data_IF_279911444509
#
_entry.id   IF_279911444509
#
_cell.length_a   1.000
_cell.length_b   1.000
_cell.length_c   1.000
_cell.angle_alpha   90.00
_cell.angle_beta   90.00
_cell.angle_gamma   90.00
#
_symmetry.space_group_name_H-M   'P 1'
#
loop_
_entity.id
_entity.type
_entity.pdbx_description
1 polymer ?
#
# COMPACT_ATOMS: atom_id res chain seq x y z
N UNK A 1 2.80 18.74 6.71
CA UNK A 1 2.73 17.37 7.72
C UNK A 1 2.26 16.36 7.19
N UNK A 2 3.17 15.31 7.29
CA UNK A 2 3.80 14.00 6.55
C UNK A 2 2.14 13.25 7.13
N UNK A 3 1.74 12.42 5.97
CA UNK A 3 0.62 11.55 5.79
C UNK A 3 1.35 10.30 5.60
N UNK A 4 0.39 9.12 5.57
CA UNK A 4 1.07 7.73 5.33
C UNK A 4 -0.20 7.01 5.22
N UNK A 5 0.21 5.78 4.40
CA UNK A 5 -0.86 4.87 3.68
C UNK A 5 -0.67 3.31 4.37
N UNK A 6 -1.61 2.74 5.15
CA UNK A 6 -0.82 1.30 5.34
C UNK A 6 -2.15 0.89 4.43
N UNK A 7 -1.99 -0.39 3.63
CA UNK A 7 -2.76 -1.42 3.02
C UNK A 7 -2.29 -3.12 3.68
N UNK A 8 -2.86 -3.89 4.16
CA UNK A 8 -3.00 -4.86 4.71
C UNK A 8 -3.61 -6.03 3.36
N UNK A 9 -2.71 -6.96 2.88
CA UNK A 9 -3.13 -8.14 2.22
C UNK A 9 -3.05 -9.24 2.51
N UNK A 10 -4.04 -10.31 1.87
CA UNK A 10 -3.67 -11.87 2.16
C UNK A 10 -3.45 -12.22 0.86
N UNK A 11 -2.18 -12.66 0.36
CA UNK A 11 -1.47 -13.19 -0.62
C UNK A 11 -1.64 -14.75 -0.81
N UNK A 12 -2.05 -15.27 -2.05
CA UNK A 12 -1.40 -16.78 -2.32
C UNK A 12 -0.04 -16.97 -1.87
N UNK A 13 0.64 -16.44 -3.06
CA UNK A 13 2.22 -16.70 -3.16
C UNK A 13 2.90 -15.65 -3.29
N UNK A 14 3.47 -14.65 -2.33
CA UNK A 14 4.45 -13.69 -1.68
C UNK A 14 4.98 -13.28 -3.32
N UNK A 15 6.14 -14.25 -3.54
CA UNK A 15 6.99 -14.72 -4.59
C UNK A 15 6.55 -13.74 -5.82
N UNK A 16 5.00 -14.35 -6.06
CA UNK A 16 4.17 -14.65 -7.43
C UNK A 16 3.69 -13.20 -7.66
N UNK A 17 3.62 -12.17 -6.48
CA UNK A 17 2.56 -11.08 -6.20
C UNK A 17 3.77 -10.15 -5.91
N UNK A 18 4.90 -10.19 -5.96
CA UNK A 18 5.89 -9.00 -5.45
C UNK A 18 6.07 -8.38 -7.00
N UNK A 19 6.54 -9.31 -7.79
CA UNK A 19 6.97 -8.61 -9.49
C UNK A 19 5.49 -7.70 -9.97
N UNK A 20 4.48 -7.90 -9.39
CA UNK A 20 3.62 -7.28 -9.87
C UNK A 20 3.37 -5.62 -9.46
N UNK A 21 3.80 -5.50 -7.54
CA UNK A 21 3.80 -4.86 -6.46
C UNK A 21 4.84 -3.75 -7.37
N UNK A 22 5.99 -4.55 -7.90
CA UNK A 22 7.15 -3.54 -7.77
C UNK A 22 6.50 -2.62 -9.54
N UNK A 23 5.88 -2.86 -10.14
CA UNK A 23 5.09 -2.05 -11.54
C UNK A 23 5.08 -1.25 -11.12
N UNK A 24 4.06 -0.67 -9.84
CA UNK A 24 3.62 0.40 -9.79
C UNK A 24 2.83 0.77 -10.39
N UNK A 25 1.68 -0.38 -11.19
CA UNK A 25 0.65 0.00 -12.24
C UNK A 25 -0.20 1.41 -11.83
N UNK A 26 -0.61 1.59 -10.89
CA UNK A 26 -1.60 2.36 -10.16
C UNK A 26 -0.76 4.22 -10.17
N UNK A 27 0.63 4.06 -9.98
CA UNK A 27 1.73 5.07 -9.86
C UNK A 27 1.11 5.79 -8.40
N UNK A 28 0.71 4.69 -7.85
CA UNK A 28 0.40 5.04 -5.85
C UNK A 28 1.82 5.37 -5.88
N UNK A 29 2.70 5.30 -5.86
CA UNK A 29 3.71 5.36 -5.03
C UNK A 29 5.37 6.14 -5.77
N UNK A 30 4.48 6.95 -6.68
CA UNK A 30 5.43 7.82 -7.49
C UNK A 30 5.79 8.76 -6.20
N UNK A 31 4.89 9.57 -5.66
CA UNK A 31 5.13 10.35 -4.97
C UNK A 31 5.63 10.28 -3.04
N UNK A 32 5.66 9.08 -2.98
CA UNK A 32 6.22 8.15 -1.76
C UNK A 32 7.95 8.50 -1.27
N UNK A 33 7.54 9.59 -0.19
CA UNK A 33 9.08 9.76 0.54
C UNK A 33 9.50 8.57 1.03
N UNK A 34 8.73 7.21 1.54
CA UNK A 34 9.38 6.56 2.23
C UNK A 34 8.24 5.17 1.99
N UNK A 35 8.88 3.59 1.48
CA UNK A 35 8.05 2.93 1.14
C UNK A 35 8.82 1.32 1.82
N UNK A 36 7.81 0.85 2.61
CA UNK A 36 8.29 -0.69 3.00
C UNK A 36 7.17 -1.30 2.90
N UNK A 37 7.43 -2.85 2.52
CA UNK A 37 6.90 -3.99 2.36
C UNK A 37 7.16 -4.77 3.21
N UNK A 38 6.41 -5.20 4.86
CA UNK A 38 6.42 -6.17 5.27
C UNK A 38 5.58 -7.20 5.44
N UNK A 39 6.17 -8.32 5.96
CA UNK A 39 5.48 -9.69 5.67
C UNK A 39 5.52 -9.89 7.15
N UNK A 40 4.25 -10.47 7.69
CA UNK A 40 4.08 -11.35 8.64
C UNK A 40 4.98 -12.34 9.42
N UNK A 41 5.57 -12.37 10.36
CA UNK A 41 6.69 -13.36 10.77
C UNK A 41 5.97 -14.96 11.09
N UNK A 42 4.84 -15.08 11.28
CA UNK A 42 4.28 -15.78 11.41
C UNK A 42 3.18 -16.81 9.95
N UNK A 43 3.05 -15.32 9.50
CA UNK A 43 2.50 -15.85 7.86
C UNK A 43 3.03 -15.19 6.75
N UNK A 44 4.33 -15.62 5.68
CA UNK A 44 4.85 -14.64 4.55
C UNK A 44 4.10 -14.51 3.94
N UNK A 45 3.01 -15.15 3.42
CA UNK A 45 1.96 -14.16 2.04
C UNK A 45 1.18 -13.38 3.09
N UNK A 46 1.26 -12.87 4.47
CA UNK A 46 -0.03 -11.49 4.76
C UNK A 46 1.40 -10.46 4.56
N UNK A 47 0.42 -9.37 3.96
CA UNK A 47 1.88 -8.38 3.98
C UNK A 47 1.11 -7.12 3.85
N UNK A 48 2.04 -6.24 4.70
CA UNK A 48 1.36 -4.70 5.06
C UNK A 48 2.23 -3.91 4.25
N UNK A 49 2.21 -2.96 3.32
CA UNK A 49 2.98 -1.86 2.92
C UNK A 49 2.68 -0.62 3.75
N UNK A 50 3.81 -0.30 4.19
CA UNK A 50 3.56 1.07 4.43
C UNK A 50 4.11 2.46 3.69
N UNK A 51 3.45 3.14 3.59
CA UNK A 51 3.92 4.23 2.79
C UNK A 51 3.95 5.80 3.71
N UNK A 52 5.11 6.44 3.00
CA UNK A 52 4.87 8.28 3.73
C UNK A 52 5.15 8.82 2.45
N UNK A 53 3.90 10.16 2.60
CA UNK A 53 3.87 11.18 1.81
C UNK A 53 4.46 12.66 2.55
N UNK A 54 4.82 13.39 1.50
CA UNK A 54 5.01 14.39 2.37
C UNK A 54 3.96 15.50 2.57
N UNK A 55 2.91 15.15 2.57
CA UNK A 55 1.25 15.92 2.82
C UNK A 55 0.15 14.65 2.57
N UNK A 56 -0.84 15.20 2.89
CA UNK A 56 -2.65 14.43 3.31
C UNK A 56 -2.92 14.55 1.80
N UNK A 57 -2.64 15.96 0.86
CA UNK A 57 -3.29 16.08 -0.18
C UNK A 57 -2.49 14.59 -1.60
N UNK A 58 -1.04 14.44 -1.37
CA UNK A 58 -0.27 13.70 -1.47
C UNK A 58 -0.64 12.09 -1.54
N UNK A 59 -1.00 11.94 -0.11
CA UNK A 59 -1.47 10.77 0.29
C UNK A 59 -2.90 10.16 -0.36
N UNK A 60 -3.95 11.22 -0.44
CA UNK A 60 -5.51 11.05 -0.73
C UNK A 60 -5.28 10.40 -2.23
N UNK A 61 -4.22 11.36 -2.78
CA UNK A 61 -3.97 11.71 -4.32
C UNK A 61 -3.44 9.79 -4.53
N UNK A 62 -3.34 9.37 -4.05
CA UNK A 62 -2.31 7.87 -4.24
C UNK A 62 -3.35 6.73 -3.78
N UNK A 63 -4.08 7.56 -2.91
CA UNK A 63 -5.42 6.21 -2.12
C UNK A 63 -6.19 6.44 -3.69
N UNK A 64 -6.30 7.36 -4.47
CA UNK A 64 -7.63 7.43 -5.20
C UNK A 64 -6.94 6.44 -6.54
N UNK A 65 -5.72 6.79 -7.30
CA UNK A 65 -4.89 6.38 -7.82
C UNK A 65 -5.48 4.81 -7.79
N UNK A 66 -4.81 3.98 -6.35
CA UNK A 66 -4.63 3.21 -6.02
C UNK A 66 -6.26 2.72 -6.39
N UNK A 67 -7.50 3.18 -5.51
CA UNK A 67 -8.58 2.32 -5.41
C UNK A 67 -9.42 2.40 -7.09
N UNK A 68 -8.84 3.19 -7.93
CA UNK A 68 -9.25 3.59 -9.68
C UNK A 68 -8.87 2.40 -10.08
N UNK A 69 -7.21 2.23 -10.02
CA UNK A 69 -6.50 1.20 -10.49
C UNK A 69 -7.35 -0.39 -10.55
N UNK A 70 -7.93 -0.72 -9.72
CA UNK A 70 -8.63 -1.77 -9.20
C UNK A 70 -7.56 -3.44 -8.97
N UNK A 71 -6.29 -2.75 -8.61
CA UNK A 71 -5.62 -3.72 -7.97
C UNK A 71 -5.42 -4.30 -6.98
N UNK A 72 -6.02 -3.70 -5.90
CA UNK A 72 -7.04 -4.42 -4.72
C UNK A 72 -8.09 -5.17 -5.18
N UNK A 73 -8.95 -5.34 -5.97
CA UNK A 73 -10.24 -5.88 -6.35
C UNK A 73 -10.08 -7.37 -6.31
N UNK A 74 -8.52 -7.73 -6.49
CA UNK A 74 -8.23 -9.22 -6.18
C UNK A 74 -8.11 -9.68 -4.94
N UNK A 75 -7.86 -9.12 -4.36
CA UNK A 75 -8.05 -9.57 -2.74
C UNK A 75 -9.49 -9.75 -1.80
N UNK A 76 -10.15 -10.68 -1.58
CA UNK A 76 -10.67 -10.59 -0.96
C UNK A 76 -10.45 -10.02 0.66
N UNK A 77 -9.63 -10.79 1.33
CA UNK A 77 -9.18 -10.26 2.63
C UNK A 77 -8.07 -9.65 2.52
N UNK A 78 -8.26 -8.50 2.91
CA UNK A 78 -7.46 -7.17 2.96
C UNK A 78 -7.99 -5.83 3.86
N UNK A 79 -7.19 -5.17 4.19
CA UNK A 79 -7.62 -3.98 4.83
C UNK A 79 -7.22 -2.43 4.39
N UNK A 80 -7.67 -1.39 3.73
CA UNK A 80 -7.21 -0.24 3.54
C UNK A 80 -7.43 -0.62 2.10
N UNK A 81 -6.49 0.42 1.01
CA UNK A 81 -5.58 1.29 1.70
C UNK A 81 -6.01 2.79 3.14
N UNK A 82 -5.72 3.03 4.15
CA UNK A 82 -5.89 3.85 4.85
C UNK A 82 -4.75 4.64 4.81
N UNK A 83 -5.20 5.80 4.85
CA UNK A 83 -4.65 7.10 4.53
C UNK A 83 -4.74 7.69 6.46
N UNK A 84 -3.73 7.95 6.71
CA UNK A 84 -3.56 7.93 8.41
C UNK A 84 -2.55 9.42 8.36
N UNK A 85 -2.54 10.05 9.19
CA UNK A 85 -1.64 11.44 9.92
C UNK A 85 -1.31 11.11 11.33
N UNK A 86 0.03 12.01 11.22
CA UNK A 86 0.87 11.68 12.67
C UNK A 86 -0.16 12.11 13.84
N UNK A 87 -0.20 12.10 15.36
CA UNK A 87 -0.98 12.21 16.50
C UNK A 87 -0.10 13.09 17.29
N UNK A 88 1.26 12.95 16.88
CA UNK A 88 2.22 13.34 17.87
C UNK A 88 2.84 12.35 18.57
#
# INVERSE_FOLDING_TARGET
>A
MPAFIITRIQTRDYDTWRPMFDQDRPRAREKALLQRVLRSADDPNEVFIYLEYQSLDDANEARDRLLSSGVLDRFEDKHGPTVLVDSG
#
